data_IF_654352847863
#
_entry.id   IF_654352847863
#
_cell.length_a   1.000
_cell.length_b   1.000
_cell.length_c   1.000
_cell.angle_alpha   90.00
_cell.angle_beta   90.00
_cell.angle_gamma   90.00
#
_symmetry.space_group_name_H-M   'P 1'
#
loop_
_entity.id
_entity.type
_entity.pdbx_description
1 polymer ?
#
# COMPACT_ATOMS: atom_id res chain seq x y z
N UNK A 1 0.52 -6.64 14.58
CA UNK A 1 -1.05 -6.91 14.15
C UNK A 1 -1.79 -7.05 12.96
N UNK A 2 -1.57 -6.16 11.97
CA UNK A 2 -1.56 -6.17 10.92
C UNK A 2 -0.89 -7.11 9.90
N UNK A 3 0.26 -7.51 9.52
CA UNK A 3 0.94 -7.93 9.78
C UNK A 3 0.80 -9.60 10.02
N UNK A 4 0.57 -9.97 10.97
CA UNK A 4 0.03 -11.68 11.48
C UNK A 4 -1.45 -11.52 10.81
N UNK A 5 -2.12 -10.74 10.59
CA UNK A 5 -3.41 -11.14 9.85
C UNK A 5 -3.23 -11.37 7.88
N UNK A 6 -2.53 -10.44 7.86
CA UNK A 6 -2.53 -10.37 5.84
C UNK A 6 -1.26 -11.02 5.80
N UNK A 7 -0.26 -11.01 6.20
CA UNK A 7 0.90 -12.06 5.67
C UNK A 7 0.83 -13.31 5.11
N UNK A 8 0.00 -13.62 5.90
CA UNK A 8 0.11 -15.65 5.39
C UNK A 8 -0.71 -15.39 4.15
N UNK A 9 -1.84 -14.35 4.21
CA UNK A 9 -2.77 -14.46 2.71
C UNK A 9 -2.15 -13.91 1.36
N UNK A 10 -0.92 -13.35 1.56
CA UNK A 10 -0.47 -12.57 0.48
C UNK A 10 0.16 -13.26 -0.20
N UNK A 11 0.23 -13.34 -1.48
CA UNK A 11 1.11 -14.50 -2.32
C UNK A 11 2.64 -14.50 -2.44
N UNK A 12 3.33 -15.09 -2.93
CA UNK A 12 4.83 -14.79 -2.63
C UNK A 12 5.66 -14.07 -3.41
N UNK A 13 4.71 -13.46 -4.78
CA UNK A 13 4.58 -12.38 -5.47
C UNK A 13 4.49 -10.81 -4.97
N UNK A 14 3.95 -11.09 -4.12
CA UNK A 14 3.82 -9.62 -3.08
C UNK A 14 5.10 -9.39 -2.42
N UNK A 15 5.35 -8.43 -2.67
CA UNK A 15 6.61 -7.24 -1.65
C UNK A 15 6.07 -6.62 -0.83
N UNK A 16 7.08 -5.99 -0.23
CA UNK A 16 7.11 -5.16 0.97
C UNK A 16 6.62 -5.68 2.01
N UNK A 17 6.96 -6.35 1.97
CA UNK A 17 6.84 -7.70 3.73
C UNK A 17 7.78 -7.96 4.25
N UNK A 18 7.76 -8.63 5.72
CA UNK A 18 9.39 -8.79 6.51
C UNK A 18 10.28 -9.73 5.34
N UNK A 19 11.32 -9.36 5.53
CA UNK A 19 12.46 -10.23 4.46
C UNK A 19 12.33 -10.06 2.87
N UNK A 20 11.05 -9.25 2.53
CA UNK A 20 10.69 -9.15 1.52
C UNK A 20 10.96 -8.13 0.40
N UNK A 21 11.97 -7.01 0.28
CA UNK A 21 12.00 -5.93 -0.33
C UNK A 21 12.26 -6.17 -1.57
N UNK A 22 13.29 -4.28 -2.40
CA UNK A 22 13.36 -4.87 -3.49
C UNK A 22 14.53 -5.61 -4.13
N UNK A 23 15.37 -5.23 -3.26
CA UNK A 23 16.14 -6.42 -3.71
C UNK A 23 15.94 -7.61 -3.91
N UNK A 24 14.90 -8.52 -3.25
CA UNK A 24 14.27 -10.13 -3.06
C UNK A 24 13.33 -10.04 -4.69
N UNK A 25 12.61 -8.96 -4.76
CA UNK A 25 12.00 -9.19 -6.27
C UNK A 25 13.14 -9.31 -7.72
N UNK A 26 14.23 -8.03 -7.72
CA UNK A 26 14.88 -8.47 -8.65
C UNK A 26 15.77 -9.49 -8.63
N UNK A 27 15.90 -9.81 -7.75
CA UNK A 27 16.90 -11.29 -7.61
C UNK A 27 15.78 -12.68 -7.91
N UNK A 28 14.26 -12.58 -7.63
CA UNK A 28 13.34 -13.53 -8.25
C UNK A 28 13.79 -13.33 -9.40
N UNK A 29 13.23 -11.94 -10.29
CA UNK A 29 13.19 -11.78 -11.69
C UNK A 29 14.56 -12.69 -12.11
N UNK A 30 15.72 -12.29 -12.12
CA UNK A 30 16.67 -13.09 -12.58
C UNK A 30 17.19 -14.43 -12.48
N UNK A 31 16.58 -15.18 -11.54
CA UNK A 31 16.46 -16.51 -11.40
C UNK A 31 15.67 -17.43 -12.05
N UNK A 32 14.29 -16.56 -11.37
CA UNK A 32 13.21 -17.53 -12.06
C UNK A 32 12.79 -17.10 -13.12
N UNK A 33 12.99 -16.22 -13.65
CA UNK A 33 12.08 -15.94 -15.32
C UNK A 33 12.97 -16.13 -16.51
N UNK A 34 14.19 -16.36 -16.28
CA UNK A 34 15.46 -17.47 -17.82
C UNK A 34 15.25 -16.27 -18.52
N UNK A 35 15.23 -16.37 -19.86
CA UNK A 35 15.58 -15.21 -20.77
C UNK A 35 13.98 -14.91 -21.54
N UNK A 36 13.87 -13.82 -20.16
CA UNK A 36 12.63 -12.91 -20.99
C UNK A 36 12.47 -11.91 -21.87
N UNK A 37 11.52 -12.02 -22.55
CA UNK A 37 11.87 -11.25 -24.28
C UNK A 37 10.98 -9.97 -23.95
N UNK A 38 10.15 -9.79 -23.59
CA UNK A 38 9.36 -9.10 -23.30
C UNK A 38 8.45 -8.86 -21.73
N UNK A 39 8.52 -7.48 -21.59
CA UNK A 39 7.63 -7.62 -19.89
C UNK A 39 6.91 -5.64 -20.26
N UNK A 40 5.55 -6.64 -19.03
CA UNK A 40 4.95 -5.83 -19.24
C UNK A 40 4.59 -5.04 -17.93
N UNK A 41 4.61 -3.57 -17.77
CA UNK A 41 5.05 -2.66 -16.70
C UNK A 41 3.28 -2.08 -16.76
N UNK A 42 2.94 -2.13 -15.44
CA UNK A 42 1.59 -1.44 -14.63
C UNK A 42 1.73 -0.57 -13.82
N UNK A 43 1.86 0.56 -13.41
CA UNK A 43 1.88 1.56 -12.52
C UNK A 43 0.60 2.19 -12.08
N UNK A 44 0.19 1.89 -10.47
CA UNK A 44 -1.43 2.66 -10.41
C UNK A 44 -1.04 4.36 -9.89
N UNK A 45 -0.93 5.13 -10.61
CA UNK A 45 -1.02 6.81 -10.31
C UNK A 45 -1.83 7.12 -8.95
N UNK A 46 -0.51 7.54 -8.17
CA UNK A 46 -1.04 8.26 -6.42
C UNK A 46 -2.18 7.59 -5.95
N UNK A 47 -1.18 6.10 -6.01
CA UNK A 47 -2.20 5.21 -5.12
C UNK A 47 -2.87 5.95 -4.05
N UNK A 48 -1.75 6.30 -2.56
CA UNK A 48 -2.36 6.29 -1.67
C UNK A 48 -3.39 7.78 -1.15
N UNK A 49 -3.31 8.63 -2.75
CA UNK A 49 -3.76 9.48 -2.49
C UNK A 49 -5.40 9.37 -2.91
N UNK A 50 -5.20 8.57 -4.12
CA UNK A 50 -6.38 8.14 -5.00
C UNK A 50 -7.27 6.65 -4.49
N UNK A 51 -6.75 6.10 -3.29
CA UNK A 51 -7.32 4.96 -2.88
C UNK A 51 -8.66 5.33 -2.43
N UNK A 52 -9.73 4.67 -2.67
CA UNK A 52 -11.09 4.21 -2.30
C UNK A 52 -10.99 4.02 -0.68
N UNK A 53 -11.04 4.87 0.30
CA UNK A 53 -11.01 4.66 1.53
C UNK A 53 -12.42 4.39 2.40
N UNK A 54 -13.42 4.40 1.60
CA UNK A 54 -14.55 3.54 1.74
C UNK A 54 -14.25 2.09 1.73
N UNK A 55 -13.86 1.46 0.22
CA UNK A 55 -13.75 0.08 0.33
C UNK A 55 -12.64 0.07 0.92
N UNK A 56 -11.55 0.76 1.12
CA UNK A 56 -10.53 0.06 1.56
C UNK A 56 -11.13 -0.57 3.56
N UNK A 57 -12.07 0.39 4.16
CA UNK A 57 -12.53 -0.04 5.33
C UNK A 57 -13.31 -1.38 5.26
N UNK A 58 -14.11 -1.24 3.44
CA UNK A 58 -14.57 -2.71 3.65
C UNK A 58 -13.84 -3.50 3.97
N UNK A 59 -12.60 -4.07 3.14
CA UNK A 59 -11.86 -5.02 3.02
C UNK A 59 -11.49 -5.30 4.34
N UNK A 60 -11.10 -4.43 4.83
CA UNK A 60 -10.09 -4.38 6.62
C UNK A 60 -11.50 -4.95 7.33
N UNK A 61 -12.46 -5.00 6.87
CA UNK A 61 -13.92 -5.36 7.97
C UNK A 61 -14.02 -6.74 7.69
N UNK A 62 -13.63 -7.43 6.83
CA UNK A 62 -14.18 -8.65 6.48
C UNK A 62 -12.75 -9.75 7.60
N UNK A 63 -11.48 -9.44 7.90
CA UNK A 63 -11.33 -9.67 8.48
C UNK A 63 -11.15 -9.42 10.20
N UNK A 64 -11.30 -8.12 10.15
CA UNK A 64 -11.44 -7.86 11.45
C UNK A 64 -12.28 -6.89 12.05
N UNK A 65 -12.94 -7.30 13.04
CA UNK A 65 -13.84 -6.76 13.82
C UNK A 65 -13.78 -5.73 15.00
N UNK A 66 -12.67 -5.04 15.24
CA UNK A 66 -12.04 -4.26 15.87
C UNK A 66 -12.71 -2.45 16.04
N UNK A 67 -13.33 -1.93 16.91
CA UNK A 67 -13.99 -0.74 16.41
C UNK A 67 -12.91 0.57 16.49
N UNK A 68 -12.11 -0.05 17.62
CA UNK A 68 -10.86 0.79 17.83
C UNK A 68 -9.75 0.64 16.64
N UNK A 69 -9.68 0.15 16.73
CA UNK A 69 -8.45 -0.43 15.07
C UNK A 69 -9.02 0.54 14.07
N UNK A 70 -10.49 0.24 13.69
CA UNK A 70 -10.89 1.36 12.77
C UNK A 70 -11.38 2.69 13.19
N UNK A 71 -11.08 3.39 14.38
CA UNK A 71 -11.12 4.88 14.85
C UNK A 71 -10.03 5.27 14.52
N UNK A 72 -8.81 4.44 14.82
CA UNK A 72 -7.08 4.71 14.82
C UNK A 72 -6.83 4.86 13.11
N UNK A 73 -7.42 4.11 12.17
CA UNK A 73 -7.70 3.79 10.56
C UNK A 73 -8.01 5.30 10.42
N UNK A 74 -9.01 5.34 10.76
CA UNK A 74 -9.43 6.74 10.42
C UNK A 74 -8.56 8.13 10.91
N UNK A 75 -7.88 7.99 12.13
CA UNK A 75 -7.76 9.07 12.45
C UNK A 75 -6.11 9.81 10.80
N UNK A 76 -5.46 7.92 11.07
CA UNK A 76 -4.24 8.29 9.89
C UNK A 76 -4.98 8.79 8.57
N UNK A 77 -5.87 8.55 7.92
CA UNK A 77 -6.33 9.30 6.87
C UNK A 77 -6.77 10.36 7.04
N UNK A 78 -6.72 11.24 7.99
CA UNK A 78 -7.70 12.35 8.25
C UNK A 78 -6.11 13.13 8.48
N UNK A 79 -4.51 12.64 8.84
CA UNK A 79 -3.99 13.09 9.03
C UNK A 79 -2.94 13.45 7.63
N UNK A 80 -3.12 12.50 6.47
CA UNK A 80 -2.71 12.36 5.49
C UNK A 80 -3.23 13.48 4.50
N UNK A 81 -4.66 13.66 5.25
CA UNK A 81 -4.91 15.25 4.35
C UNK A 81 -4.08 16.23 4.60
N UNK A 82 -4.14 16.63 6.38
CA UNK A 82 -3.40 17.98 6.39
C UNK A 82 -2.07 18.24 6.18
N UNK A 83 -1.23 16.80 5.95
CA UNK A 83 0.05 17.21 5.00
C UNK A 83 -0.09 17.86 3.71
N UNK A 84 -0.91 17.47 3.08
CA UNK A 84 -1.04 17.03 1.73
C UNK A 84 -2.15 18.67 1.52
N UNK A 85 -2.12 19.46 2.48
CA UNK A 85 -2.79 21.20 2.09
C UNK A 85 -1.82 22.20 2.03
N UNK A 86 -0.62 21.92 2.42
CA UNK A 86 0.79 22.86 2.23
C UNK A 86 1.17 23.10 0.92
N UNK A 87 0.73 24.19 0.03
CA UNK A 87 1.87 25.13 -0.91
C UNK A 87 0.69 25.42 -1.89
N UNK A 88 -0.27 25.93 -1.97
CA UNK A 88 -0.77 26.48 -3.20
C UNK A 88 -0.04 28.21 -3.01
N UNK A 89 0.09 28.56 -3.93
CA UNK A 89 0.98 30.01 -4.17
C UNK A 89 0.41 30.89 -3.79
N UNK A 90 -0.57 31.74 -2.73
CA UNK A 90 -1.59 32.30 -2.37
C UNK A 90 -0.54 32.50 -1.30
N UNK A 91 0.46 32.97 -0.85
CA UNK A 91 1.11 34.28 0.38
C UNK A 91 2.18 34.72 -0.10
N UNK A 92 2.58 35.66 -0.66
CA UNK A 92 3.66 36.70 -0.70
C UNK A 92 3.00 37.52 -0.43
N UNK A 93 2.94 38.55 0.87
CA UNK A 93 3.10 39.92 1.60
C UNK A 93 4.88 40.41 1.14
#
# INVERSE_FOLDING_TARGET
VLESIYDPEFPDTSHFRSGQGCHSVLRRIKEEWGISRWFLEFDIRKCFHTIDRHRLIQILKEEIDDPKFFYSIQKVFFAGRLVGVERGPYYSV
#
